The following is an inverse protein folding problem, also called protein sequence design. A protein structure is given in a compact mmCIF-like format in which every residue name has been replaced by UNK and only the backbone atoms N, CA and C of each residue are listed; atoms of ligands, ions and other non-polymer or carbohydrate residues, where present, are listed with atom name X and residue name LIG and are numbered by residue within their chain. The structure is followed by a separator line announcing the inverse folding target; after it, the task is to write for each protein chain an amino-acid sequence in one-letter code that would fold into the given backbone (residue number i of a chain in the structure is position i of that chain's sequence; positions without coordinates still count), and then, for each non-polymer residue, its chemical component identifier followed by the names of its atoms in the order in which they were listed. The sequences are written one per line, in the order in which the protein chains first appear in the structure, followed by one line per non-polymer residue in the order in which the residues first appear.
data_IF_349055465690
#
_entry.id   IF_349055465690
#
_cell.length_a   1.000
_cell.length_b   1.000
_cell.length_c   1.000
_cell.angle_alpha   90.00
_cell.angle_beta   90.00
_cell.angle_gamma   90.00
#
_symmetry.space_group_name_H-M   'P 1'
#
loop_
_entity.id
_entity.type
_entity.pdbx_description
1 polymer ?
#
# COMPACT_ATOMS: atom_id res chain seq x y z
N UNK A 1 -2.92 3.10 -9.15
CA UNK A 1 -2.93 1.83 -10.35
C UNK A 1 -2.02 0.41 -9.98
N UNK A 2 -0.78 0.59 -9.70
CA UNK A 2 0.04 -0.52 -9.31
C UNK A 2 -0.58 -1.26 -8.34
N UNK A 3 -0.75 -0.68 -7.11
CA UNK A 3 -1.24 -1.70 -6.12
C UNK A 3 -2.81 -2.23 -5.96
N UNK A 4 -3.85 -1.66 -6.78
CA UNK A 4 -5.11 -2.43 -7.54
C UNK A 4 -4.64 -3.54 -8.02
N UNK A 5 -4.03 -3.38 -8.99
CA UNK A 5 -3.54 -4.55 -9.89
C UNK A 5 -2.61 -5.24 -8.63
N UNK A 6 -2.28 -5.47 -7.81
CA UNK A 6 -1.78 -6.00 -6.93
C UNK A 6 -2.51 -6.95 -6.10
N UNK A 7 -3.75 -6.43 -5.37
CA UNK A 7 -4.86 -6.49 -4.40
C UNK A 7 -6.06 -7.61 -5.19
N UNK A 8 -6.02 -7.35 -6.61
CA UNK A 8 -6.72 -8.36 -7.56
C UNK A 8 -5.65 -9.48 -8.09
N UNK A 9 -4.54 -9.67 -7.70
CA UNK A 9 -3.81 -10.69 -8.02
C UNK A 9 -3.39 -10.80 -9.70
N UNK A 10 -3.35 -9.34 -9.93
CA UNK A 10 -3.29 -9.33 -11.66
C UNK A 10 -1.13 -8.86 -11.21
N UNK A 11 -0.98 -9.65 -11.30
CA UNK A 11 1.26 -9.63 -11.16
C UNK A 11 1.53 -8.99 -12.49
N UNK A 12 1.38 -9.19 -13.36
CA UNK A 12 1.87 -9.25 -14.78
C UNK A 12 1.41 -7.15 -15.32
N UNK A 13 0.21 -6.91 -15.28
CA UNK A 13 -0.25 -5.59 -14.84
C UNK A 13 0.48 -4.71 -13.90
N UNK A 14 0.30 -5.28 -12.80
CA UNK A 14 1.01 -4.65 -11.45
C UNK A 14 2.69 -4.06 -11.97
N UNK A 15 3.35 -5.01 -12.45
CA UNK A 15 4.90 -5.05 -12.67
C UNK A 15 5.00 -3.96 -13.36
N UNK A 16 4.26 -4.09 -14.78
CA UNK A 16 4.21 -2.95 -16.03
C UNK A 16 4.34 -1.57 -15.59
N UNK A 17 2.88 -1.73 -14.55
CA UNK A 17 2.61 -0.17 -14.19
C UNK A 17 4.01 0.22 -13.10
N UNK A 18 4.51 -0.35 -12.34
CA UNK A 18 5.41 -0.17 -11.44
C UNK A 18 7.22 0.27 -12.37
N UNK A 19 6.94 -0.78 -13.09
CA UNK A 19 7.82 -0.57 -14.13
C UNK A 19 7.96 1.24 -14.79
N UNK A 20 6.71 1.28 -15.59
CA UNK A 20 6.46 2.78 -15.63
C UNK A 20 6.90 3.71 -14.78
N UNK A 21 6.01 3.99 -13.56
CA UNK A 21 6.88 4.67 -12.64
C UNK A 21 7.85 4.94 -12.08
N UNK A 22 8.86 3.54 -12.10
CA UNK A 22 10.18 3.90 -11.72
C UNK A 22 10.97 4.71 -12.82
N UNK A 23 10.47 4.20 -14.02
CA UNK A 23 11.17 5.17 -15.20
C UNK A 23 11.06 6.62 -15.47
N UNK A 24 9.98 6.63 -14.49
CA UNK A 24 9.20 8.25 -15.19
C UNK A 24 9.66 9.22 -13.31
N UNK A 25 9.60 8.62 -12.93
CA UNK A 25 9.46 8.98 -11.16
C UNK A 25 9.99 7.92 -10.26
N UNK A 26 11.62 7.48 -10.12
CA UNK A 26 12.11 7.10 -9.22
C UNK A 26 11.83 7.59 -8.06
N UNK A 27 11.96 8.91 -7.37
CA UNK A 27 11.93 9.27 -6.18
C UNK A 27 10.25 9.05 -5.25
N UNK A 28 9.75 8.55 -6.29
CA UNK A 28 8.20 8.32 -5.65
C UNK A 28 7.98 7.52 -4.58
N UNK A 29 7.37 7.91 -3.41
CA UNK A 29 6.93 7.86 -1.76
C UNK A 29 6.87 6.21 -1.84
N UNK A 30 5.93 5.65 -3.12
CA UNK A 30 5.70 3.93 -3.46
C UNK A 30 6.73 3.47 -3.34
N UNK A 31 8.12 3.97 -3.97
CA UNK A 31 8.92 2.99 -4.49
C UNK A 31 9.93 3.34 -3.46
N UNK A 32 10.81 2.09 -3.36
CA UNK A 32 11.72 1.85 -2.37
C UNK A 32 13.20 2.75 -3.33
N UNK A 33 14.47 2.47 -2.02
CA UNK A 33 16.11 2.97 -3.11
C UNK A 33 16.52 1.66 -4.75
N UNK A 34 15.86 0.71 -4.27
CA UNK A 34 15.97 -0.29 -5.71
C UNK A 34 14.88 -0.27 -6.42
N UNK A 35 13.38 0.74 -6.36
CA UNK A 35 12.75 1.09 -7.16
C UNK A 35 11.58 0.14 -6.92
N UNK A 36 11.36 -1.06 -5.96
CA UNK A 36 10.50 -1.84 -5.61
C UNK A 36 9.52 -0.86 -5.06
N UNK A 37 8.34 -1.52 -5.38
CA UNK A 37 7.33 -0.98 -4.73
C UNK A 37 6.41 -1.31 -3.20
N UNK A 38 6.84 -0.49 -2.93
CA UNK A 38 6.26 -0.33 -0.89
C UNK A 38 4.90 -0.71 -1.19
N UNK A 39 4.06 -1.53 -1.02
CA UNK A 39 2.51 -1.20 -0.76
C UNK A 39 2.53 -0.79 1.40
N UNK A 40 1.94 0.35 1.22
CA UNK A 40 1.50 0.40 2.51
C UNK A 40 -0.22 -0.65 2.90
N UNK A 41 -0.40 -1.32 1.89
CA UNK A 41 -1.36 -2.20 2.07
C UNK A 41 -1.10 -3.58 2.67
N UNK A 42 -1.45 -4.25 3.23
CA UNK A 42 -1.14 -5.85 3.43
C UNK A 42 -2.30 -6.50 2.99
N UNK A 43 -2.23 -7.85 2.07
CA UNK A 43 -3.56 -8.45 1.98
C UNK A 43 -4.24 -8.85 2.77
N UNK A 44 -3.57 -9.05 4.25
CA UNK A 44 -4.38 -8.91 5.17
C UNK A 44 -5.42 -7.77 5.87
N UNK A 45 -5.37 -6.45 4.69
CA UNK A 45 -5.80 -5.50 5.39
C UNK A 45 -5.79 -5.18 6.74
N UNK A 46 -6.37 -4.28 7.26
CA UNK A 46 -6.38 -3.68 8.09
C UNK A 46 -6.36 -4.17 9.57
N UNK A 47 -5.44 -4.94 10.11
CA UNK A 47 -4.90 -5.81 11.04
C UNK A 47 -6.07 -5.19 12.36
N UNK A 48 -7.08 -5.80 12.69
CA UNK A 48 -8.10 -5.75 13.76
C UNK A 48 -7.50 -6.23 15.71
N UNK A 49 -7.25 -5.50 16.02
CA UNK A 49 -6.72 -6.16 17.75
C UNK A 49 -8.10 -7.01 17.88
N UNK A 50 -8.05 -8.00 18.45
CA UNK A 50 -9.16 -8.79 19.48
C UNK A 50 -10.20 -8.31 20.23
N UNK A 51 -9.96 -6.70 20.45
CA UNK A 51 -10.70 -6.12 21.19
C UNK A 51 -11.67 -5.72 19.98
N UNK A 52 -11.34 -4.88 19.30
CA UNK A 52 -11.79 -4.24 18.08
C UNK A 52 -13.15 -5.38 17.49
N UNK A 53 -12.73 -6.84 17.56
CA UNK A 53 -13.27 -8.33 16.92
C UNK A 53 -14.59 -8.11 17.41
N UNK A 54 -14.52 -8.63 18.66
CA UNK A 54 -15.59 -8.82 19.93
C UNK A 54 -16.60 -7.56 20.66
N UNK A 55 -16.02 -6.32 20.12
CA UNK A 55 -16.74 -4.75 20.35
C UNK A 55 -17.47 -4.78 19.11
N UNK A 56 -17.31 -5.48 17.90
CA UNK A 56 -18.06 -5.35 16.39
C UNK A 56 -17.78 -4.05 16.33
N UNK A 57 -16.19 -3.71 16.23
CA UNK A 57 -15.60 -2.21 16.06
C UNK A 57 -16.11 -0.77 16.81
N UNK A 58 -16.35 -1.21 17.95
CA UNK A 58 -16.59 0.28 18.75
C UNK A 58 -15.49 0.61 19.62
N UNK A 59 -14.26 -0.46 19.81
CA UNK A 59 -13.51 -0.36 20.60
C UNK A 59 -12.07 -0.25 19.83
N UNK A 60 -10.79 0.44 19.78
CA UNK A 60 -10.02 0.21 19.23
C UNK A 60 -10.03 0.27 17.87
N UNK A 61 -10.52 1.15 17.32
CA UNK A 61 -10.70 0.99 15.32
C UNK A 61 -9.33 1.06 14.58
N UNK A 62 -8.88 0.41 13.84
CA UNK A 62 -7.83 0.39 13.15
C UNK A 62 -7.56 1.45 12.40
N UNK A 63 -6.14 1.91 12.41
CA UNK A 63 -5.96 3.60 11.74
C UNK A 63 -5.38 2.62 10.51
N UNK A 64 -6.24 3.81 9.36
CA UNK A 64 -6.17 3.44 7.69
C UNK A 64 -4.81 3.59 7.70
N UNK A 65 -4.35 3.32 6.95
CA UNK A 65 -3.04 3.29 6.19
C UNK A 65 -3.07 4.90 5.47
N UNK A 66 -1.67 5.86 5.86
CA UNK A 66 -1.60 6.62 5.51
C UNK A 66 -0.98 7.00 4.20
N UNK A 67 -1.34 7.67 3.22
CA UNK A 67 0.10 7.70 1.99
C UNK A 67 0.77 9.33 2.38
N UNK A 68 1.76 9.49 2.61
CA UNK A 68 2.31 10.81 2.60
C UNK A 68 2.89 10.88 1.23
N UNK A 69 2.32 12.28 0.45
CA UNK A 69 2.78 12.63 -0.91
C UNK A 69 3.48 13.71 -1.32
N UNK A 70 3.96 13.95 0.20
CA UNK A 70 5.08 15.22 0.11
C UNK A 70 6.44 14.91 -0.01
N UNK A 71 7.28 15.88 -1.00
CA UNK A 71 8.74 15.47 -1.01
C UNK A 71 9.48 15.54 0.33
N UNK A 72 9.98 14.63 0.62
CA UNK A 72 11.39 14.90 1.90
C UNK A 72 12.18 15.52 2.05
N UNK A 73 11.94 16.90 2.94
CA UNK A 73 12.20 18.33 2.97
C UNK A 73 13.78 18.01 3.26
#
# INVERSE_FOLDING_TARGET
MAQGYILLGYDELARDTIAVLALNYPDHYSLDENGEFQSVYTLDGLQRSWINKVSFGLFDPPEPPQFDNRPDV
#
